data_IF_677318952673
#
_entry.id   IF_677318952673
#
_cell.length_a   1.000
_cell.length_b   1.000
_cell.length_c   1.000
_cell.angle_alpha   90.00
_cell.angle_beta   90.00
_cell.angle_gamma   90.00
#
_symmetry.space_group_name_H-M   'P 1'
#
loop_
_entity.id
_entity.type
_entity.pdbx_description
1 polymer ?
#
# COMPACT_ATOMS: atom_id res chain seq x y z
N UNK A 1 -3.58 -3.58 2.98
CA UNK A 1 -4.25 -3.25 1.42
C UNK A 1 -3.03 -2.21 0.79
N UNK A 2 -2.22 -3.18 -0.45
CA UNK A 2 -1.38 -1.83 -1.34
C UNK A 2 -2.15 -1.64 -2.23
N UNK A 3 -1.53 0.00 -2.68
CA UNK A 3 -1.58 0.43 -3.49
C UNK A 3 -0.36 1.07 -4.35
N UNK A 4 -0.31 0.54 -5.77
CA UNK A 4 1.69 0.12 -6.02
C UNK A 4 1.10 0.95 -7.29
N UNK A 5 2.56 1.84 -7.69
CA UNK A 5 2.47 2.62 -8.84
C UNK A 5 3.16 1.67 -9.65
N UNK A 6 2.73 1.47 -10.94
CA UNK A 6 3.47 0.96 -11.96
C UNK A 6 3.16 1.81 -12.94
N UNK A 7 3.27 3.25 -13.21
CA UNK A 7 3.91 4.26 -13.98
C UNK A 7 5.21 4.22 -14.19
N UNK A 8 5.40 4.75 -15.85
CA UNK A 8 6.87 4.14 -16.40
C UNK A 8 7.91 5.09 -15.67
N UNK A 9 7.91 6.14 -14.92
CA UNK A 9 8.35 6.45 -13.50
C UNK A 9 9.53 5.72 -12.96
N UNK A 10 8.80 4.66 -12.79
CA UNK A 10 9.54 3.56 -11.86
C UNK A 10 10.53 3.08 -12.46
N UNK A 11 10.80 2.26 -13.65
CA UNK A 11 11.31 2.14 -14.47
C UNK A 11 12.66 2.91 -14.83
N UNK A 12 12.68 4.45 -14.54
CA UNK A 12 13.09 5.08 -14.90
C UNK A 12 13.68 6.34 -14.38
N UNK A 13 15.50 6.34 -14.14
CA UNK A 13 16.21 6.10 -14.73
C UNK A 13 16.85 4.52 -14.36
N UNK A 14 16.50 3.92 -13.31
CA UNK A 14 16.92 2.63 -13.51
C UNK A 14 15.94 1.19 -13.31
N UNK A 15 15.95 0.58 -14.16
CA UNK A 15 15.46 -0.65 -14.49
C UNK A 15 15.90 -1.44 -13.05
N UNK A 16 14.65 -2.54 -12.91
CA UNK A 16 14.34 -3.11 -11.76
C UNK A 16 13.76 -2.59 -10.36
N UNK A 17 13.68 -0.93 -10.64
CA UNK A 17 12.56 -0.64 -9.51
C UNK A 17 11.48 -1.88 -9.01
N UNK A 18 10.73 -1.69 -10.06
CA UNK A 18 9.45 -2.24 -10.13
C UNK A 18 9.30 -3.76 -9.24
N UNK A 19 10.78 -4.94 -9.67
CA UNK A 19 11.15 -6.31 -8.71
C UNK A 19 11.12 -5.50 -7.63
N UNK A 20 12.17 -4.51 -6.97
CA UNK A 20 12.41 -4.12 -5.95
C UNK A 20 11.16 -3.63 -5.24
N UNK A 21 9.92 -3.23 -5.39
CA UNK A 21 8.79 -3.09 -4.97
C UNK A 21 8.10 -3.75 -4.45
N UNK A 22 8.28 -4.70 -5.49
CA UNK A 22 6.98 -6.09 -5.39
C UNK A 22 8.47 -6.99 -4.11
N UNK A 23 9.47 -7.47 -4.09
CA UNK A 23 10.50 -7.75 -3.19
C UNK A 23 9.63 -7.00 -1.84
N UNK A 24 9.78 -5.92 -2.15
CA UNK A 24 9.68 -4.89 -0.54
C UNK A 24 8.35 -5.40 -0.14
N UNK A 25 7.15 -5.29 -0.91
CA UNK A 25 6.12 -5.54 -0.53
C UNK A 25 5.74 -7.10 -0.25
N UNK A 26 6.47 -8.08 -0.73
CA UNK A 26 6.12 -9.35 -0.07
C UNK A 26 7.08 -9.56 1.18
N UNK A 27 8.29 -9.25 1.39
CA UNK A 27 8.92 -9.09 2.78
C UNK A 27 8.12 -8.19 3.90
N UNK A 28 7.36 -7.39 3.49
CA UNK A 28 6.70 -6.71 4.47
C UNK A 28 5.30 -7.79 4.57
N UNK A 29 4.33 -8.22 3.81
CA UNK A 29 3.99 -9.40 3.77
C UNK A 29 4.25 -10.38 4.76
N UNK A 30 5.20 -11.15 4.54
CA UNK A 30 5.80 -12.20 5.24
C UNK A 30 5.98 -11.82 6.37
N UNK A 31 6.16 -10.48 6.90
CA UNK A 31 6.53 -10.22 8.65
C UNK A 31 5.32 -10.62 9.10
N UNK A 32 4.36 -10.75 8.53
CA UNK A 32 2.16 -10.60 9.38
C UNK A 32 2.14 -12.09 9.29
N UNK A 33 1.39 -11.93 10.56
CA UNK A 33 0.44 -13.45 10.74
C UNK A 33 -0.66 -13.46 9.69
N UNK A 34 -0.56 -14.04 8.25
CA UNK A 34 -1.41 -14.40 7.51
C UNK A 34 -2.38 -15.22 7.21
N UNK A 35 -3.64 -14.90 7.67
CA UNK A 35 -4.44 -16.00 8.02
C UNK A 35 -6.30 -15.71 7.77
N UNK A 36 -6.45 -16.64 7.70
CA UNK A 36 -8.35 -16.20 7.58
C UNK A 36 -8.57 -15.36 8.69
N UNK A 37 -8.59 -15.63 9.83
CA UNK A 37 -8.35 -14.91 11.48
C UNK A 37 -7.74 -13.99 11.23
N UNK A 38 -6.37 -13.80 11.01
CA UNK A 38 -5.55 -12.59 11.34
C UNK A 38 -5.43 -12.15 10.03
N UNK A 39 -4.33 -11.31 9.73
CA UNK A 39 -4.37 -10.34 8.89
C UNK A 39 -4.35 -11.05 7.27
N UNK A 40 -5.15 -10.36 6.39
CA UNK A 40 -5.59 -10.73 5.08
C UNK A 40 -5.40 -9.47 4.06
N UNK A 41 -4.72 -9.84 3.32
CA UNK A 41 -3.62 -8.67 2.14
C UNK A 41 -4.92 -8.57 1.02
N UNK A 42 -4.68 -7.25 0.10
CA UNK A 42 -5.51 -7.51 -1.00
C UNK A 42 -4.28 -5.89 -1.89
N UNK A 43 -4.07 -6.53 -2.98
CA UNK A 43 -3.26 -5.78 -4.31
C UNK A 43 -4.03 -4.56 -5.53
N UNK A 44 -3.62 -3.76 -5.31
CA UNK A 44 -4.67 -2.69 -6.63
C UNK A 44 -2.68 -2.55 -6.80
N UNK A 45 -2.78 -2.49 -8.93
CA UNK A 45 -1.62 -1.94 -9.54
C UNK A 45 -2.11 -1.03 -9.88
N UNK A 46 -1.80 0.29 -10.11
CA UNK A 46 -2.21 1.25 -10.76
C UNK A 46 -1.30 2.49 -11.81
N UNK A 47 -1.55 2.89 -12.94
CA UNK A 47 -0.90 3.64 -13.85
C UNK A 47 -1.88 4.65 -14.07
N UNK A 48 -2.37 4.52 -15.66
CA UNK A 48 -3.78 5.61 -16.05
C UNK A 48 -4.97 4.72 -15.65
N UNK A 49 -4.95 3.57 -15.09
CA UNK A 49 -6.40 3.29 -14.86
C UNK A 49 -5.65 2.07 -13.70
N UNK A 50 -6.43 1.76 -12.63
CA UNK A 50 -6.12 1.06 -11.50
C UNK A 50 -7.08 -0.49 -12.04
N UNK A 51 -5.87 -1.38 -11.31
CA UNK A 51 -6.01 -3.23 -11.81
C UNK A 51 -6.43 -3.69 -10.43
N UNK A 52 -7.43 -4.19 -9.62
CA UNK A 52 -7.15 -5.13 -8.64
C UNK A 52 -6.76 -6.08 -9.06
N UNK A 53 -5.41 -6.38 -9.10
CA UNK A 53 -4.42 -8.10 -9.00
C UNK A 53 -5.17 -8.83 -8.12
N UNK A 54 -5.38 -8.87 -6.65
CA UNK A 54 -5.91 -9.64 -6.29
C UNK A 54 -7.02 -9.15 -4.70
N UNK A 55 -7.91 -9.08 -4.71
CA UNK A 55 -8.68 -8.95 -3.48
C UNK A 55 -8.27 -10.00 -1.89
N UNK A 56 -9.05 -9.66 -0.97
CA UNK A 56 -8.48 -9.95 0.39
C UNK A 56 -8.26 -11.71 0.21
N UNK A 57 -6.82 -12.00 0.27
CA UNK A 57 -6.21 -13.75 0.38
C UNK A 57 -5.92 -13.58 1.85
N UNK A 58 -5.46 -14.95 1.80
CA UNK A 58 -4.95 -15.09 3.47
C UNK A 58 -3.90 -16.38 3.64
N UNK A 59 -3.58 -16.67 2.54
CA UNK A 59 -2.46 -17.53 2.14
C UNK A 59 -1.28 -16.92 1.45
N UNK A 60 -0.20 -16.99 2.56
CA UNK A 60 1.00 -16.25 1.83
C UNK A 60 1.47 -16.60 0.61
N UNK A 61 1.50 -17.75 0.11
CA UNK A 61 2.09 -18.18 -1.26
C UNK A 61 1.41 -17.48 -2.07
N UNK A 62 0.08 -18.16 -2.14
CA UNK A 62 -0.59 -17.34 -3.18
C UNK A 62 -0.80 -15.50 -3.71
N UNK A 63 -0.45 -15.37 -2.51
CA UNK A 63 -0.35 -13.34 -2.26
C UNK A 63 0.84 -13.28 -2.72
N UNK A 64 1.95 -14.44 -2.70
CA UNK A 64 3.64 -13.78 -2.94
C UNK A 64 3.69 -14.18 -4.46
N UNK A 65 2.87 -15.33 -4.95
CA UNK A 65 2.74 -15.77 -6.83
C UNK A 65 2.26 -14.67 -7.34
N UNK A 66 1.09 -14.23 -6.83
CA UNK A 66 0.65 -13.01 -7.43
C UNK A 66 1.10 -12.05 -7.35
N UNK A 67 1.86 -11.59 -6.61
CA UNK A 67 2.49 -10.24 -6.49
C UNK A 67 3.95 -10.35 -7.29
N UNK A 68 4.25 -11.72 -7.66
CA UNK A 68 5.81 -12.05 -8.41
C UNK A 68 5.52 -12.44 -9.81
N UNK A 69 4.03 -12.49 -10.23
CA UNK A 69 3.41 -12.21 -11.86
C UNK A 69 3.06 -11.04 -12.47
N UNK A 70 2.98 -10.04 -10.98
CA UNK A 70 2.55 -8.84 -11.71
C UNK A 70 3.78 -8.14 -12.47
N UNK A 71 3.25 -7.50 -13.53
CA UNK A 71 3.96 -6.78 -14.94
C UNK A 71 4.30 -5.75 -15.12
N UNK A 72 5.20 -4.63 -15.09
CA UNK A 72 5.47 -3.32 -14.91
C UNK A 72 4.43 -2.85 -16.29
N UNK A 73 3.11 -1.83 -16.12
CA UNK A 73 2.24 -1.85 -16.93
C UNK A 73 3.13 -0.26 -17.99
N UNK A 74 3.64 0.71 -16.76
CA UNK A 74 4.55 1.64 -17.64
C UNK A 74 3.14 2.77 -17.51
N UNK A 75 3.25 4.20 -18.24
CA UNK A 75 1.90 4.83 -18.58
C UNK A 75 2.26 5.97 -17.67
N UNK A 76 0.97 6.84 -17.23
CA UNK A 76 0.71 7.56 -15.96
C UNK A 76 0.21 7.49 -14.66
N UNK A 77 0.02 8.32 -14.24
CA UNK A 77 0.19 8.03 -12.32
C UNK A 77 -1.16 8.53 -12.12
N UNK A 78 -2.15 7.64 -11.98
CA UNK A 78 -3.66 8.07 -11.27
C UNK A 78 -3.64 7.68 -10.18
N UNK A 79 -3.00 8.12 -9.21
CA UNK A 79 -3.62 7.71 -7.86
C UNK A 79 -4.82 7.99 -6.90
N UNK A 80 -5.82 8.90 -7.62
CA UNK A 80 -6.72 8.85 -6.96
C UNK A 80 -7.80 8.01 -7.19
N UNK A 81 -7.76 7.77 -8.87
CA UNK A 81 -8.44 6.76 -9.34
C UNK A 81 -8.10 5.42 -8.85
N UNK A 82 -7.14 4.93 -8.24
CA UNK A 82 -6.58 4.00 -7.46
C UNK A 82 -7.25 3.84 -5.86
N UNK A 83 -7.23 4.80 -5.56
CA UNK A 83 -7.85 5.30 -3.90
C UNK A 83 -9.47 4.80 -4.21
N UNK A 84 -10.02 5.52 -5.30
CA UNK A 84 -11.50 5.16 -5.46
C UNK A 84 -11.87 3.66 -5.95
N UNK A 85 -10.43 3.19 -6.52
CA UNK A 85 -10.82 1.48 -6.62
C UNK A 85 -11.13 0.89 -5.60
N UNK A 86 -10.21 1.24 -4.60
CA UNK A 86 -9.79 0.45 -3.37
C UNK A 86 -10.80 0.20 -2.21
N UNK A 87 -11.89 1.74 -2.38
CA UNK A 87 -12.89 1.88 -1.82
C UNK A 87 -14.04 1.41 -2.02
N UNK A 88 -13.86 1.70 -3.59
CA UNK A 88 -15.47 0.96 -4.16
C UNK A 88 -15.56 -0.57 -4.47
N UNK A 89 -14.15 -1.17 -4.72
CA UNK A 89 -14.05 -2.44 -5.65
C UNK A 89 -13.48 -3.64 -4.51
N UNK A 90 -12.88 -2.76 -3.43
CA UNK A 90 -12.04 -3.62 -2.55
C UNK A 90 -12.60 -3.22 -1.24
N UNK A 91 -12.89 -2.43 -0.73
CA UNK A 91 -13.34 -2.06 1.25
C UNK A 91 -15.07 -2.52 1.17
N UNK A 92 -15.81 -1.67 -0.10
CA UNK A 92 -17.70 -2.23 0.39
C UNK A 92 -17.52 -3.59 -0.54
N UNK A 93 -17.27 -4.43 -1.03
CA UNK A 93 -17.18 -5.46 -1.14
C UNK A 93 -16.29 -6.48 -0.11
N UNK A 94 -15.76 -6.12 1.38
CA UNK A 94 -15.52 -6.77 2.50
C UNK A 94 -16.81 -7.66 2.81
N UNK A 95 -16.46 -8.65 3.45
CA UNK A 95 -17.67 -9.46 3.98
C UNK A 95 -18.19 -8.70 5.45
N UNK A 96 -19.30 -8.53 6.00
CA UNK A 96 -19.67 -8.13 7.09
C UNK A 96 -18.81 -8.39 8.16
N UNK A 97 -18.31 -9.85 8.23
CA UNK A 97 -17.84 -10.04 9.73
C UNK A 97 -16.39 -9.48 9.36
N UNK A 98 -15.58 -9.08 8.73
CA UNK A 98 -14.59 -8.54 8.65
C UNK A 98 -14.80 -6.39 8.04
N UNK A 99 -15.77 -6.01 8.34
CA UNK A 99 -16.51 -4.36 8.55
C UNK A 99 -15.82 -3.67 9.26
N UNK A 100 -15.65 -4.37 10.48
CA UNK A 100 -15.47 -3.64 11.84
C UNK A 100 -13.85 -3.39 12.14
N UNK A 101 -13.10 -4.14 11.19
CA UNK A 101 -11.76 -4.89 11.73
C UNK A 101 -10.87 -3.62 10.62
N UNK A 102 -9.81 -3.15 11.11
CA UNK A 102 -8.69 -2.12 10.96
C UNK A 102 -8.28 -2.77 9.31
N UNK A 103 -8.22 -1.25 9.05
CA UNK A 103 -8.12 -1.12 7.65
C UNK A 103 -6.92 -0.31 7.22
N UNK A 104 -5.82 -0.78 6.79
CA UNK A 104 -4.61 0.01 6.66
C UNK A 104 -4.24 -0.11 4.96
N UNK A 105 -4.38 1.16 4.05
CA UNK A 105 -3.86 1.28 2.79
C UNK A 105 -2.50 1.70 3.21
N UNK A 106 -1.66 0.99 2.03
CA UNK A 106 0.10 1.33 2.02
C UNK A 106 0.07 1.76 0.65
N UNK A 107 -0.17 3.03 0.08
CA UNK A 107 0.40 3.90 -1.36
C UNK A 107 1.88 3.89 -1.37
N UNK A 108 2.05 2.89 -2.46
CA UNK A 108 3.53 3.22 -2.84
C UNK A 108 3.97 4.20 -4.34
N UNK A 109 4.68 5.22 -4.22
CA UNK A 109 4.42 6.21 -5.49
C UNK A 109 5.98 6.74 -5.42
N UNK A 110 6.37 6.84 -6.98
CA UNK A 110 7.85 7.30 -7.21
C UNK A 110 7.06 8.64 -8.04
N UNK A 111 5.84 9.23 -7.87
CA UNK A 111 5.99 10.17 -8.70
C UNK A 111 4.57 10.94 -8.47
N UNK A 112 4.64 12.17 -8.82
CA UNK A 112 3.35 13.09 -8.54
C UNK A 112 2.17 12.64 -9.30
N UNK A 113 0.67 12.50 -8.71
CA UNK A 113 -0.69 12.03 -9.39
C UNK A 113 -0.77 12.95 -10.35
N UNK A 114 -1.65 12.66 -11.41
CA UNK A 114 -1.90 13.32 -12.58
C UNK A 114 -3.57 13.39 -12.28
N UNK A 115 -4.18 13.09 -11.22
CA UNK A 115 -5.47 13.24 -10.98
C UNK A 115 -5.41 13.60 -9.19
N UNK A 116 -6.69 13.97 -8.82
CA UNK A 116 -6.65 14.65 -7.61
C UNK A 116 -6.38 13.61 -6.34
N UNK A 117 -5.86 13.47 -5.72
CA UNK A 117 -5.77 12.39 -4.45
C UNK A 117 -6.40 12.65 -3.25
N UNK A 118 -6.83 13.86 -3.07
CA UNK A 118 -7.18 14.70 -1.80
C UNK A 118 -8.85 13.73 -1.50
N UNK A 119 -9.47 14.36 -2.10
CA UNK A 119 -11.21 13.34 -2.30
C UNK A 119 -10.93 12.02 -1.92
N UNK A 120 -10.40 11.11 -2.88
CA UNK A 120 -10.04 9.66 -2.19
C UNK A 120 -9.87 9.53 -1.57
N UNK A 121 -8.73 9.75 -0.72
CA UNK A 121 -7.75 9.87 0.55
C UNK A 121 -8.88 10.15 1.81
N UNK A 122 -9.47 10.85 1.06
CA UNK A 122 -10.06 11.57 2.88
C UNK A 122 -11.56 10.73 3.16
N UNK A 123 -12.39 10.25 1.58
CA UNK A 123 -13.16 9.18 1.82
C UNK A 123 -13.05 8.02 2.38
N UNK A 124 -11.73 7.27 2.26
CA UNK A 124 -10.96 5.80 2.53
C UNK A 124 -11.02 6.58 4.29
N UNK A 125 -10.34 7.72 4.72
CA UNK A 125 -10.09 7.75 5.89
C UNK A 125 -10.92 8.24 6.90
N UNK A 126 -12.41 8.79 5.96
CA UNK A 126 -13.97 8.74 6.67
C UNK A 126 -14.32 7.56 7.14
N UNK A 127 -14.48 6.82 6.13
CA UNK A 127 -14.75 5.25 6.09
C UNK A 127 -13.72 4.03 6.94
N UNK A 128 -12.76 4.89 8.23
CA UNK A 128 -11.96 4.40 8.98
C UNK A 128 -10.94 3.27 8.42
N UNK A 129 -10.31 3.93 7.20
CA UNK A 129 -8.97 3.40 6.87
C UNK A 129 -7.87 4.51 7.28
N UNK A 130 -6.56 3.51 7.93
CA UNK A 130 -5.28 4.40 7.63
C UNK A 130 -4.43 4.29 6.71
N UNK A 131 -4.36 5.42 6.23
CA UNK A 131 -3.37 5.59 4.79
C UNK A 131 -2.30 5.42 5.60
N UNK A 132 -1.01 5.08 5.00
CA UNK A 132 0.74 5.53 4.89
C UNK A 132 1.00 5.25 3.47
N UNK A 133 1.38 6.49 3.26
CA UNK A 133 1.98 7.31 2.13
C UNK A 133 3.91 6.47 2.17
N UNK A 134 4.35 5.89 0.95
CA UNK A 134 5.53 5.87 1.07
C UNK A 134 5.81 6.41 -0.26
N UNK A 135 6.58 7.56 0.01
CA UNK A 135 7.32 7.97 -1.27
C UNK A 135 8.34 7.11 -1.84
N UNK A 136 8.78 6.52 -2.99
CA UNK A 136 10.37 5.82 -3.17
C UNK A 136 10.61 6.63 -4.87
N UNK A 137 12.48 6.96 -4.29
CA UNK A 137 13.03 7.44 -5.39
C UNK A 137 13.58 9.37 -5.35
N UNK A 138 13.78 9.60 -6.14
CA UNK A 138 13.55 11.51 -6.22
C UNK A 138 12.51 12.24 -6.48
N UNK A 139 11.58 11.58 -6.95
CA UNK A 139 10.68 12.34 -7.63
C UNK A 139 8.82 12.72 -7.81
N UNK A 140 8.73 12.11 -6.09
CA UNK A 140 7.44 11.95 -5.53
C UNK A 140 7.14 13.42 -4.91
N UNK A 141 5.95 13.67 -5.04
CA UNK A 141 5.08 15.36 -4.43
C UNK A 141 4.91 14.95 -2.86
N UNK A 142 6.01 15.36 -1.89
CA UNK A 142 5.54 15.35 -0.53
C UNK A 142 4.41 16.05 0.14
N UNK A 143 4.30 17.23 -0.60
CA UNK A 143 2.78 17.97 -0.32
C UNK A 143 1.53 16.86 -0.74
N UNK A 144 1.35 15.80 -1.66
CA UNK A 144 0.60 15.11 -2.36
C UNK A 144 0.69 13.82 -1.34
N UNK A 145 1.80 13.24 -0.79
CA UNK A 145 1.78 12.07 0.10
C UNK A 145 1.15 12.70 1.25
N UNK A 146 1.22 14.35 1.85
CA UNK A 146 0.82 14.25 3.20
C UNK A 146 -0.69 14.38 2.64
N UNK A 147 -1.18 14.82 1.98
CA UNK A 147 -2.51 15.21 1.45
C UNK A 147 -3.06 13.29 1.48
N UNK A 148 -2.65 12.42 1.44
CA UNK A 148 -2.81 10.96 1.31
C UNK A 148 -3.27 10.33 2.54
N UNK A 149 -2.03 10.47 3.71
CA UNK A 149 -1.91 10.22 4.76
C UNK A 149 -2.65 10.47 5.75
N UNK A 150 -3.08 9.53 6.87
CA UNK A 150 -3.56 9.53 7.95
C UNK A 150 -2.90 10.59 8.67
N UNK A 151 -3.19 11.48 9.67
CA UNK A 151 -2.54 12.22 10.88
C UNK A 151 -2.38 11.22 11.70
N UNK A 152 -1.00 11.67 12.03
CA UNK A 152 -0.21 12.67 11.90
C UNK A 152 0.77 11.78 11.11
N UNK A 153 1.16 13.04 9.90
CA UNK A 153 2.37 12.88 9.25
C UNK A 153 3.16 11.99 9.11
N UNK A 154 4.09 12.33 10.58
CA UNK A 154 5.60 12.32 10.82
C UNK A 154 5.57 10.78 11.35
N UNK A 155 3.84 9.98 10.77
CA UNK A 155 4.13 8.95 11.66
C UNK A 155 3.27 8.04 10.43
N UNK A 156 2.87 8.53 9.42
CA UNK A 156 1.89 7.94 7.93
C UNK A 156 2.59 8.39 6.72
N UNK A 157 3.83 9.23 6.72
CA UNK A 157 4.37 9.61 5.29
C UNK A 157 5.88 9.35 5.56
N UNK A 158 6.21 8.46 4.65
CA UNK A 158 7.68 7.87 4.69
C UNK A 158 7.96 7.96 3.45
N UNK A 159 9.63 8.07 3.30
CA UNK A 159 10.11 8.42 2.58
C UNK A 159 11.60 7.67 2.34
N UNK A 160 12.11 6.90 0.88
CA UNK A 160 12.90 5.79 0.68
C UNK A 160 13.12 5.95 -0.88
N UNK A 161 15.18 5.33 -1.09
CA UNK A 161 15.71 5.11 -1.94
C UNK A 161 15.39 3.40 -2.38
N UNK A 162 14.81 3.52 -3.77
CA UNK A 162 14.26 2.17 -4.30
C UNK A 162 15.56 0.93 -3.60
N UNK A 163 16.95 1.37 -3.41
CA UNK A 163 18.07 1.02 -2.90
C UNK A 163 17.79 0.49 -1.70
N UNK A 164 16.90 1.27 -0.62
CA UNK A 164 16.91 1.33 0.64
C UNK A 164 16.06 0.78 0.85
N UNK A 165 14.92 -0.13 0.74
CA UNK A 165 13.72 -0.40 0.57
C UNK A 165 13.42 -1.57 1.43
N UNK A 166 14.97 -1.90 1.68
CA UNK A 166 14.67 -3.48 2.59
C UNK A 166 15.26 -2.60 3.79
N UNK A 167 15.60 -1.97 4.21
CA UNK A 167 16.02 -1.35 5.07
C UNK A 167 14.43 -0.40 5.72
N UNK A 168 13.92 -0.12 4.91
CA UNK A 168 12.28 0.33 5.37
C UNK A 168 11.67 -0.56 5.90
N UNK A 169 11.67 -2.00 5.65
CA UNK A 169 10.52 -2.89 6.09
C UNK A 169 10.36 -3.16 7.50
N UNK A 170 11.25 -2.82 8.45
CA UNK A 170 11.26 -2.73 9.85
C UNK A 170 10.15 -1.43 10.48
N UNK A 171 10.22 -0.72 10.13
CA UNK A 171 10.12 0.96 10.08
C UNK A 171 8.65 0.49 9.58
N UNK A 172 7.83 0.25 8.24
CA UNK A 172 6.73 0.13 7.91
C UNK A 172 6.09 -0.81 8.54
N UNK A 173 6.33 -2.16 8.96
CA UNK A 173 6.31 -3.20 9.56
C UNK A 173 5.69 -2.24 11.06
N UNK A 174 7.16 -1.43 11.98
CA UNK A 174 6.66 -0.51 13.21
C UNK A 174 5.55 0.27 13.21
N UNK A 175 5.09 0.87 11.83
CA UNK A 175 3.81 2.05 11.46
C UNK A 175 2.74 1.36 11.61
N UNK A 176 2.48 0.09 10.72
CA UNK A 176 1.17 -0.69 10.58
C UNK A 176 0.95 -1.25 12.05
N UNK A 177 2.37 -1.87 12.46
CA UNK A 177 1.89 -2.32 13.81
C UNK A 177 1.41 -1.21 15.15
N UNK A 178 2.06 -0.21 14.87
CA UNK A 178 2.29 0.73 16.51
C UNK A 178 1.08 1.65 16.18
N UNK A 179 0.52 2.22 14.87
CA UNK A 179 -0.21 3.40 14.99
C UNK A 179 -1.82 2.79 15.73
N UNK A 180 -2.03 3.51 16.48
CA UNK A 180 -3.24 3.44 17.61
C UNK A 180 -4.45 2.44 16.81
N UNK A 181 -4.30 1.48 16.12
CA UNK A 181 -5.00 0.71 15.26
C UNK A 181 -5.55 -0.24 16.70
N UNK A 182 -6.85 -0.70 16.79
CA UNK A 182 -7.17 -1.11 18.04
C UNK A 182 -6.99 -2.35 18.26
N UNK A 183 -6.24 -2.80 19.37
CA UNK A 183 -5.07 -3.96 19.27
C UNK A 183 -5.77 -5.25 18.79
N UNK A 184 -6.54 -5.69 17.70
CA UNK A 184 -6.64 -6.34 16.83
C UNK A 184 -6.25 -7.13 15.51
N UNK A 185 -4.72 -6.37 15.36
CA UNK A 185 -4.00 -6.42 14.10
C UNK A 185 -2.81 -7.45 15.15
N UNK A 186 -3.14 -9.07 14.55
CA UNK A 186 -2.02 -9.93 15.25
C UNK A 186 -0.76 -9.58 14.72
N UNK A 187 -0.12 -8.55 15.35
CA UNK A 187 1.32 -8.50 14.74
C UNK A 187 2.02 -9.73 15.75
N UNK A 188 2.98 -10.40 14.70
CA UNK A 188 3.86 -11.22 15.82
C UNK A 188 4.32 -11.16 17.13
N UNK A 189 4.37 -11.69 18.12
CA UNK A 189 5.12 -11.44 19.53
C UNK A 189 6.12 -10.79 19.48
N UNK A 190 6.77 -10.67 18.33
CA UNK A 190 7.72 -9.89 18.48
C UNK A 190 8.44 -8.76 18.35
N UNK A 191 7.32 -7.70 18.21
CA UNK A 191 7.56 -6.44 18.44
C UNK A 191 7.67 -5.68 19.77
N UNK A 192 8.18 -6.35 20.68
CA UNK A 192 9.10 -5.89 21.84
C UNK A 192 10.42 -5.74 21.63
#
# INVERSE_FOLDING_TARGET
MFVVDGSGSIENPQKGNFQRAKDFIIEIVKSFNIGKEATQVALVLYNNEPEVVFKFKYKFDEIEEEIQDMKHPGGGTNTGKALDEVRNDVFKKLKKEREDLPKVVVVVTDGRSQDNVSVPAQQLRDDGATIISLGVGCCFDEDELNEMATDPDEKHVLEASFSELDKFKDAMKEQICSGELPARISCPLHCM
#
